data_IF_511527242304
#
_entry.id   IF_511527242304
#
_cell.length_a   1.000
_cell.length_b   1.000
_cell.length_c   1.000
_cell.angle_alpha   90.00
_cell.angle_beta   90.00
_cell.angle_gamma   90.00
#
_symmetry.space_group_name_H-M   'P 1'
#
loop_
_entity.id
_entity.type
_entity.pdbx_description
1 polymer ?
#
# COMPACT_ATOMS: atom_id res chain seq x y z
N UNK A 1 -37.81 -60.24 -0.52
CA UNK A 1 -37.38 -59.18 0.48
C UNK A 1 -36.32 -58.89 0.09
N UNK A 2 -35.65 -57.94 -0.26
CA UNK A 2 -34.99 -56.99 -0.94
C UNK A 2 -34.02 -56.26 0.37
N UNK A 3 -33.01 -56.38 0.91
CA UNK A 3 -32.09 -55.78 1.70
C UNK A 3 -31.59 -54.00 0.54
N UNK A 4 -32.11 -52.94 1.64
CA UNK A 4 -31.39 -51.43 1.47
C UNK A 4 -30.58 -51.12 2.85
N UNK A 5 -29.15 -50.73 1.85
CA UNK A 5 -28.26 -49.70 2.98
C UNK A 5 -27.04 -49.26 1.53
N UNK A 6 -26.35 -48.22 1.58
CA UNK A 6 -27.08 -46.79 2.90
C UNK A 6 -27.02 -45.48 1.70
N UNK A 7 -27.70 -44.74 2.31
CA UNK A 7 -27.44 -43.66 1.10
C UNK A 7 -26.12 -42.61 1.78
N UNK A 8 -25.45 -42.46 0.90
CA UNK A 8 -24.26 -41.33 0.34
C UNK A 8 -24.56 -40.50 0.02
N UNK A 9 -24.64 -39.12 0.94
CA UNK A 9 -24.68 -38.03 0.30
C UNK A 9 -23.56 -37.38 -0.37
N UNK A 10 -23.83 -36.54 -1.18
CA UNK A 10 -22.74 -35.78 -2.09
C UNK A 10 -21.97 -34.65 -1.43
N UNK A 11 -21.21 -34.59 -0.63
CA UNK A 11 -20.14 -33.36 -0.58
C UNK A 11 -19.91 -32.52 -1.51
N UNK A 12 -20.71 -31.45 -1.42
CA UNK A 12 -20.03 -30.50 -2.49
C UNK A 12 -18.78 -29.69 -2.16
N UNK A 13 -17.71 -29.85 -2.57
CA UNK A 13 -16.86 -28.92 -1.84
C UNK A 13 -16.98 -27.80 -2.89
N UNK A 14 -16.35 -26.47 -2.04
CA UNK A 14 -16.48 -25.34 -2.82
C UNK A 14 -15.19 -25.29 -3.43
N UNK A 15 -15.37 -24.86 -4.56
CA UNK A 15 -13.74 -25.08 -5.78
C UNK A 15 -13.65 -23.63 -5.19
N UNK A 16 -12.68 -23.76 -3.97
CA UNK A 16 -11.72 -21.79 -4.34
C UNK A 16 -11.11 -21.73 -5.55
N UNK A 17 -11.84 -20.90 -6.14
CA UNK A 17 -10.77 -20.04 -7.31
C UNK A 17 -9.82 -19.92 -6.99
N UNK A 18 -8.72 -19.79 -6.58
CA UNK A 18 -7.52 -19.54 -6.72
C UNK A 18 -7.08 -18.24 -7.82
N UNK A 19 -7.58 -16.99 -8.05
CA UNK A 19 -7.09 -16.08 -8.49
C UNK A 19 -5.55 -15.62 -8.41
N UNK A 20 -4.57 -16.42 -9.37
CA UNK A 20 -3.52 -16.11 -8.95
C UNK A 20 -2.92 -14.86 -10.06
N UNK A 21 -2.62 -13.43 -9.06
CA UNK A 21 -1.93 -12.52 -9.49
C UNK A 21 -0.75 -12.49 -10.43
N UNK A 22 -0.93 -12.19 -11.43
CA UNK A 22 1.11 -12.38 -11.96
C UNK A 22 1.30 -10.85 -11.73
N UNK A 23 2.92 -11.50 -12.34
CA UNK A 23 4.09 -10.00 -12.01
C UNK A 23 3.50 -8.64 -12.59
N UNK A 24 2.66 -9.29 -13.52
CA UNK A 24 2.36 -8.05 -15.24
C UNK A 24 0.71 -7.03 -14.00
N UNK A 25 0.14 -7.81 -13.73
CA UNK A 25 -1.02 -6.92 -12.99
C UNK A 25 -0.64 -6.77 -11.47
N UNK A 26 0.52 -6.73 -10.97
CA UNK A 26 1.06 -6.40 -9.74
C UNK A 26 1.45 -5.11 -10.09
N UNK A 27 2.13 -4.73 -11.29
CA UNK A 27 3.24 -3.56 -12.07
C UNK A 27 1.82 -2.65 -12.03
N UNK A 28 0.78 -3.12 -12.96
CA UNK A 28 -0.47 -2.08 -13.65
C UNK A 28 -0.78 -1.59 -12.33
N UNK A 29 -0.89 -2.29 -11.17
CA UNK A 29 -1.80 -1.88 -9.99
C UNK A 29 -0.65 -0.57 -9.37
N UNK A 30 0.40 -0.95 -9.53
CA UNK A 30 1.69 -0.50 -9.10
C UNK A 30 1.68 1.58 -9.78
N UNK A 31 1.50 1.21 -11.55
CA UNK A 31 2.03 2.36 -11.97
C UNK A 31 0.13 3.03 -12.27
N UNK A 32 -0.94 2.62 -11.83
CA UNK A 32 -1.76 3.21 -11.67
C UNK A 32 -2.13 3.80 -10.47
N UNK A 33 -1.57 3.57 -9.44
CA UNK A 33 -1.57 4.11 -7.93
C UNK A 33 -0.82 5.46 -8.03
N UNK A 34 0.43 5.43 -9.10
CA UNK A 34 1.29 6.30 -9.10
C UNK A 34 1.06 7.49 -9.71
N UNK A 35 -0.14 7.03 -11.03
CA UNK A 35 -0.47 7.82 -12.06
C UNK A 35 -1.92 8.73 -11.34
N UNK A 36 -2.45 7.86 -10.19
CA UNK A 36 -3.32 8.39 -9.56
C UNK A 36 -3.07 9.85 -8.97
N UNK A 37 -1.91 9.36 -7.96
CA UNK A 37 -1.22 10.26 -7.19
C UNK A 37 -0.57 11.93 -8.55
N UNK A 38 -0.30 11.49 -8.82
CA UNK A 38 0.41 12.46 -9.93
C UNK A 38 -0.76 13.46 -10.46
N UNK A 39 -1.65 12.86 -11.23
CA UNK A 39 -2.91 13.81 -11.55
C UNK A 39 -3.72 14.50 -9.88
N UNK A 40 -3.45 14.15 -9.14
CA UNK A 40 -4.05 14.77 -7.77
C UNK A 40 -3.34 15.91 -7.32
N UNK A 41 -1.98 15.83 -7.64
CA UNK A 41 -1.20 16.98 -7.25
C UNK A 41 -1.17 18.31 -8.35
N UNK A 42 -1.70 17.53 -9.23
CA UNK A 42 -1.69 18.95 -10.32
C UNK A 42 -3.31 19.41 -10.40
N UNK A 43 -4.41 19.15 -10.08
CA UNK A 43 -5.60 19.56 -9.66
C UNK A 43 -5.26 20.63 -8.54
N UNK A 44 -4.52 20.58 -7.28
CA UNK A 44 -4.37 21.76 -7.19
C UNK A 44 -4.11 22.95 -7.08
N UNK A 45 -3.39 23.47 -8.27
CA UNK A 45 -2.72 24.63 -8.83
C UNK A 45 -3.42 25.76 -9.57
N UNK A 46 -4.77 25.50 -9.25
CA UNK A 46 -5.25 26.93 -10.20
C UNK A 46 -6.12 27.22 -9.30
N UNK A 47 -5.56 28.56 -9.03
CA UNK A 47 -6.40 29.64 -8.16
C UNK A 47 -5.24 29.98 -6.84
N UNK A 48 -4.39 31.32 -6.59
CA UNK A 48 -4.86 32.79 -7.33
C UNK A 48 -4.22 33.43 -7.07
N UNK A 49 -3.87 34.84 -8.26
CA UNK A 49 -2.72 35.57 -8.19
C UNK A 49 -3.59 36.49 -7.45
N UNK A 50 -3.75 36.77 -5.95
CA UNK A 50 -3.81 38.60 -5.79
C UNK A 50 -2.57 38.54 -4.99
N UNK A 51 -1.15 39.82 -5.21
CA UNK A 51 -0.97 40.35 -4.44
C UNK A 51 -1.64 41.64 -3.84
N UNK A 52 -1.10 42.10 -2.51
CA UNK A 52 -1.71 43.22 -1.52
C UNK A 52 -1.08 43.09 -0.05
N UNK A 53 -0.23 44.31 -0.54
CA UNK A 53 1.20 44.27 0.79
C UNK A 53 0.39 44.39 2.19
N UNK A 54 1.29 44.12 2.98
CA UNK A 54 1.22 44.37 4.48
C UNK A 54 1.66 43.91 5.01
N UNK A 55 2.50 43.86 5.99
CA UNK A 55 2.89 44.03 7.02
C UNK A 55 3.35 42.91 8.16
N UNK A 56 4.60 42.18 8.66
CA UNK A 56 5.40 42.40 9.59
C UNK A 56 4.58 40.77 10.53
N UNK A 57 4.50 39.89 10.18
CA UNK A 57 4.91 38.49 10.50
C UNK A 57 5.48 37.30 9.66
N UNK A 58 6.16 36.84 9.36
CA UNK A 58 7.27 35.86 9.10
C UNK A 58 6.65 35.13 10.01
N UNK A 59 5.87 34.16 9.70
CA UNK A 59 4.72 33.09 10.42
C UNK A 59 5.81 32.27 9.74
N UNK A 60 6.87 31.45 10.71
CA UNK A 60 7.47 30.03 9.91
C UNK A 60 6.76 29.67 9.22
N UNK A 61 6.62 29.53 7.87
CA UNK A 61 6.56 28.51 6.84
C UNK A 61 6.63 27.31 7.98
N UNK A 62 5.30 26.30 8.19
CA UNK A 62 5.40 25.46 8.84
C UNK A 62 6.47 24.20 8.04
N UNK A 63 7.32 24.23 8.91
CA UNK A 63 8.40 23.06 7.61
C UNK A 63 7.17 22.09 8.07
N UNK A 64 6.89 21.18 6.81
CA UNK A 64 6.18 20.33 6.68
C UNK A 64 6.60 19.09 7.68
N UNK A 65 6.07 18.86 8.75
CA UNK A 65 6.45 18.26 9.53
C UNK A 65 6.40 16.44 8.88
N UNK A 66 7.98 16.45 8.52
CA UNK A 66 8.07 14.47 7.88
C UNK A 66 8.15 13.92 8.86
N UNK A 67 6.78 12.70 8.90
CA UNK A 67 6.87 11.84 9.72
C UNK A 67 8.55 11.03 9.91
N UNK A 68 8.49 10.72 10.81
CA UNK A 68 10.08 10.12 11.64
C UNK A 68 10.04 8.45 11.23
N UNK A 69 10.76 7.76 10.87
CA UNK A 69 10.35 6.43 10.78
C UNK A 69 9.72 6.09 12.51
N UNK A 70 10.45 6.44 13.28
CA UNK A 70 9.77 6.09 14.48
C UNK A 70 8.20 6.24 14.96
N UNK A 71 7.62 7.87 14.04
CA UNK A 71 6.69 7.64 14.07
C UNK A 71 5.61 6.31 13.58
N UNK A 72 6.15 5.87 12.49
CA UNK A 72 5.72 5.02 11.41
C UNK A 72 5.42 3.56 11.86
N UNK A 73 6.66 3.16 13.33
CA UNK A 73 6.40 2.03 13.89
C UNK A 73 6.06 1.98 14.88
N UNK A 74 5.76 3.35 15.43
CA UNK A 74 4.54 3.47 16.26
C UNK A 74 2.83 3.13 16.13
N UNK A 75 2.90 3.42 15.10
CA UNK A 75 0.99 2.95 14.19
C UNK A 75 1.49 1.30 13.96
N UNK A 76 2.27 0.49 14.17
CA UNK A 76 2.31 -0.83 14.01
C UNK A 76 2.15 -1.51 12.97
N UNK A 77 2.85 -0.97 11.94
CA UNK A 77 2.77 -1.63 10.19
C UNK A 77 2.75 -2.86 10.43
N UNK A 78 1.89 -3.39 9.71
CA UNK A 78 1.85 -4.70 8.72
C UNK A 78 3.00 -5.24 8.26
N UNK A 79 3.80 -6.58 8.52
CA UNK A 79 4.68 -7.29 7.43
C UNK A 79 4.25 -8.09 6.40
N UNK A 80 5.10 -8.16 5.62
CA UNK A 80 4.40 -8.98 4.38
C UNK A 80 5.86 -9.46 4.17
N UNK A 81 5.19 -10.86 3.92
CA UNK A 81 6.72 -11.90 3.83
C UNK A 81 6.47 -12.26 2.14
N UNK A 82 5.30 -12.43 1.39
CA UNK A 82 5.31 -12.64 -0.17
C UNK A 82 4.90 -13.96 -0.72
N UNK A 83 4.71 -14.78 0.47
CA UNK A 83 3.82 -15.71 0.14
C UNK A 83 2.44 -16.07 0.65
N UNK A 84 1.74 -14.86 1.54
CA UNK A 84 0.53 -15.04 1.83
C UNK A 84 -0.16 -14.71 1.45
N UNK A 85 -0.36 -14.58 -0.20
CA UNK A 85 -1.50 -14.60 -1.12
C UNK A 85 -2.22 -12.78 -1.67
N UNK A 86 -2.92 -12.63 -2.23
CA UNK A 86 -3.86 -11.72 -2.44
C UNK A 86 -4.12 -10.68 -1.46
N UNK A 87 -4.72 -11.48 -0.61
CA UNK A 87 -5.63 -11.10 0.29
C UNK A 87 -4.15 -10.51 1.56
N UNK A 88 -4.09 -11.18 1.59
CA UNK A 88 -2.95 -10.63 2.53
C UNK A 88 -1.81 -9.39 2.25
N UNK A 89 -1.95 -9.68 0.32
CA UNK A 89 -0.52 -8.56 -0.01
C UNK A 89 -2.08 -6.84 0.17
N UNK A 90 -3.12 -7.31 -0.25
CA UNK A 90 -4.27 -6.18 -0.27
C UNK A 90 -4.18 -5.78 0.87
N UNK A 91 -4.79 -6.32 2.25
CA UNK A 91 -4.52 -5.80 3.63
C UNK A 91 -3.52 -5.07 4.11
N UNK A 92 -2.23 -5.50 3.35
CA UNK A 92 -0.72 -4.49 3.69
C UNK A 92 -0.80 -3.54 2.71
N UNK A 93 -1.24 -3.38 1.94
CA UNK A 93 -1.39 -1.99 1.30
C UNK A 93 -2.49 -1.23 1.68
N UNK A 94 -3.58 -1.52 2.02
CA UNK A 94 -4.51 -1.17 3.15
C UNK A 94 -3.99 -0.10 4.31
N UNK A 95 -3.33 -1.15 5.01
CA UNK A 95 -2.40 -0.71 6.61
C UNK A 95 -1.76 0.18 6.20
N UNK A 96 -0.51 0.28 4.80
CA UNK A 96 0.57 0.82 4.65
C UNK A 96 -0.06 2.39 4.39
N UNK A 97 -1.12 2.43 3.90
CA UNK A 97 -2.02 3.87 3.53
C UNK A 97 -2.70 4.79 4.79
N UNK A 98 -2.78 4.02 5.37
CA UNK A 98 -3.59 3.73 6.93
C UNK A 98 -2.44 4.57 7.73
N UNK A 99 -1.06 3.54 7.58
CA UNK A 99 -0.15 4.61 8.74
C UNK A 99 0.34 5.68 7.75
N UNK A 100 0.66 5.60 6.99
CA UNK A 100 1.42 7.26 6.01
C UNK A 100 0.18 8.14 6.10
N UNK A 101 -0.88 8.03 6.31
CA UNK A 101 -2.29 9.10 6.53
C UNK A 101 -1.91 9.22 7.96
N UNK A 102 -2.02 8.59 9.04
CA UNK A 102 -2.01 9.08 10.32
C UNK A 102 -0.57 8.79 10.67
N UNK A 103 0.58 8.88 10.12
CA UNK A 103 1.60 9.41 10.76
C UNK A 103 2.20 10.79 10.18
N UNK A 104 1.19 11.51 8.83
CA UNK A 104 2.05 12.32 8.05
C UNK A 104 3.09 11.63 7.20
N UNK A 105 2.88 11.24 6.52
CA UNK A 105 4.32 10.59 6.24
C UNK A 105 4.58 10.99 5.09
N UNK A 106 5.39 11.92 4.55
CA UNK A 106 5.27 12.51 2.70
C UNK A 106 5.76 11.11 1.49
N UNK A 107 5.30 11.43 0.50
CA UNK A 107 5.85 10.29 -0.20
C UNK A 107 7.33 10.09 -0.77
N UNK A 108 8.34 11.00 -0.43
CA UNK A 108 9.39 10.89 -0.70
C UNK A 108 9.85 9.67 0.49
N UNK A 109 9.37 9.19 1.64
CA UNK A 109 9.68 8.21 2.59
C UNK A 109 8.79 7.30 2.62
N UNK A 110 7.56 7.63 2.03
CA UNK A 110 6.78 6.19 1.73
C UNK A 110 7.31 5.02 1.30
N UNK A 111 7.59 4.38 0.29
CA UNK A 111 8.70 4.07 -0.40
C UNK A 111 9.69 3.05 0.38
N UNK A 112 10.15 4.11 1.24
CA UNK A 112 11.54 3.57 2.50
C UNK A 112 10.86 2.53 3.02
N UNK A 113 9.72 3.79 3.98
CA UNK A 113 9.00 2.98 5.19
C UNK A 113 8.90 1.39 4.66
N UNK A 114 7.84 1.31 3.49
CA UNK A 114 7.37 0.15 3.53
C UNK A 114 8.72 -0.99 3.23
N UNK A 115 9.31 -0.68 2.41
CA UNK A 115 10.30 -1.68 2.50
C UNK A 115 11.18 -2.29 3.61
N UNK A 116 11.26 -1.51 4.87
CA UNK A 116 11.60 -2.34 6.50
C UNK A 116 10.32 -2.94 6.56
N UNK A 117 9.00 -2.94 5.55
CA UNK A 117 8.10 -3.59 6.56
C UNK A 117 8.02 -5.68 5.55
N UNK A 118 8.95 -5.45 4.89
CA UNK A 118 9.38 -6.54 3.65
C UNK A 118 9.80 -7.73 4.46
N UNK A 119 9.64 -8.79 4.66
CA UNK A 119 10.34 -9.80 5.06
C UNK A 119 10.38 -10.91 3.89
N UNK A 120 11.63 -12.09 3.99
CA UNK A 120 11.71 -13.31 3.22
C UNK A 120 11.74 -12.76 2.10
N UNK A 121 10.45 -13.85 0.92
CA UNK A 121 10.73 -13.65 -0.49
C UNK A 121 10.44 -11.97 -1.11
N UNK A 122 9.24 -11.37 -0.28
CA UNK A 122 9.35 -10.01 -0.86
C UNK A 122 10.71 -9.02 -0.67
N UNK A 123 11.19 -9.43 0.38
CA UNK A 123 12.25 -8.54 0.62
C UNK A 123 13.36 -9.03 -0.28
N UNK A 124 13.67 -10.55 -0.67
CA UNK A 124 14.39 -11.13 -1.50
C UNK A 124 14.13 -10.33 -2.95
N UNK A 125 12.99 -10.47 -3.30
CA UNK A 125 12.63 -9.71 -4.69
C UNK A 125 12.77 -8.21 -4.72
N UNK A 126 12.57 -7.69 -3.59
CA UNK A 126 12.99 -5.90 -3.75
C UNK A 126 14.18 -5.68 -3.84
N UNK A 127 14.77 -6.44 -2.97
CA UNK A 127 16.67 -6.37 -3.43
C UNK A 127 16.71 -6.95 -5.05
N UNK A 128 16.72 -7.78 -5.46
CA UNK A 128 17.11 -7.50 -6.70
C UNK A 128 16.42 -6.48 -7.56
N UNK A 129 15.34 -6.00 -7.46
CA UNK A 129 14.56 -5.26 -8.39
C UNK A 129 15.42 -4.09 -8.10
N UNK A 130 15.90 -3.54 -6.63
CA UNK A 130 17.09 -2.02 -6.56
C UNK A 130 18.31 -2.03 -7.36
N UNK A 131 19.08 -3.35 -7.56
CA UNK A 131 19.87 -4.03 -8.14
C UNK A 131 20.01 -3.77 -9.43
N UNK A 132 18.90 -4.30 -10.17
CA UNK A 132 18.45 -4.40 -11.65
C UNK A 132 18.54 -2.99 -12.38
N UNK A 133 17.85 -1.70 -11.25
CA UNK A 133 17.42 -0.61 -11.86
C UNK A 133 18.32 0.64 -11.44
#
# INVERSE_FOLDING_TARGET
TTRLNPGTTPVTTPSTTTTSVTNAQLQAMIDEGVNAALAARDGTRNGDDSHTSGTSARRPVQAVRECSYSEFLKCKALDFKGNEGVVRLTRWFEKMKSVFSISNCASSNQVKFATYTLQDDALTWWNSYVKTT
#
